data_IF_048059565395
#
_entry.id   IF_048059565395
#
_cell.length_a   1.000
_cell.length_b   1.000
_cell.length_c   1.000
_cell.angle_alpha   90.00
_cell.angle_beta   90.00
_cell.angle_gamma   90.00
#
_symmetry.space_group_name_H-M   'P 1'
#
loop_
_entity.id
_entity.type
_entity.pdbx_description
1 polymer ?
#
# COMPACT_ATOMS: atom_id res chain seq x y z
N UNK A 1 33.75 10.89 38.25
CA UNK A 1 32.49 11.63 38.46
C UNK A 1 32.25 12.12 36.70
N UNK A 2 31.69 10.86 36.14
CA UNK A 2 31.45 10.84 34.80
C UNK A 2 30.04 11.06 34.57
N UNK A 3 29.31 12.19 33.85
CA UNK A 3 27.81 12.60 33.56
C UNK A 3 27.36 11.61 32.39
N UNK A 4 26.45 10.50 32.31
CA UNK A 4 25.81 10.10 31.45
C UNK A 4 25.32 11.16 30.49
N UNK A 5 25.24 10.76 29.27
CA UNK A 5 24.53 12.10 28.15
C UNK A 5 23.20 11.28 28.26
N UNK A 6 22.21 11.87 28.88
CA UNK A 6 21.03 11.71 28.42
C UNK A 6 20.33 11.40 27.20
N UNK A 7 19.78 10.27 26.78
CA UNK A 7 19.29 10.05 25.28
C UNK A 7 17.64 11.13 25.16
N UNK A 8 18.67 11.95 24.10
CA UNK A 8 17.66 13.34 23.68
C UNK A 8 16.47 12.22 23.32
N UNK A 9 15.40 13.16 23.57
CA UNK A 9 13.89 13.26 22.90
C UNK A 9 14.05 13.28 21.26
N UNK A 10 13.20 12.42 20.70
CA UNK A 10 12.85 12.68 19.45
C UNK A 10 11.92 13.88 19.25
N UNK A 11 11.47 14.71 20.00
CA UNK A 11 10.62 15.70 19.54
C UNK A 11 10.99 17.26 19.44
N UNK A 12 12.29 16.94 18.17
CA UNK A 12 12.60 18.65 17.45
C UNK A 12 11.46 18.66 16.24
N UNK A 13 11.08 20.22 16.43
CA UNK A 13 10.03 19.90 15.33
C UNK A 13 10.53 19.72 14.05
N UNK A 14 10.14 19.05 12.83
CA UNK A 14 10.46 19.26 11.35
C UNK A 14 11.13 20.61 11.39
N UNK A 15 11.96 20.49 10.55
CA UNK A 15 12.68 21.66 9.87
C UNK A 15 11.49 22.05 8.85
N UNK A 16 11.53 23.19 7.79
CA UNK A 16 10.45 23.55 7.24
C UNK A 16 10.72 22.93 5.56
N UNK A 17 11.77 22.41 5.32
CA UNK A 17 11.53 21.22 4.07
C UNK A 17 10.83 19.67 4.04
N UNK A 18 11.03 19.18 5.19
CA UNK A 18 10.74 17.99 6.16
C UNK A 18 9.23 18.28 6.44
N UNK A 19 8.94 19.28 7.14
CA UNK A 19 7.28 19.94 7.32
C UNK A 19 6.64 20.03 5.96
N UNK A 20 6.86 20.10 4.67
CA UNK A 20 6.47 20.54 3.84
C UNK A 20 6.45 19.05 3.17
N UNK A 21 6.70 18.45 3.02
CA UNK A 21 6.91 16.80 2.90
C UNK A 21 5.88 16.05 3.25
N UNK A 22 6.04 16.05 4.97
CA UNK A 22 5.13 15.81 5.52
C UNK A 22 3.70 16.01 5.10
N UNK A 23 3.65 17.36 5.21
CA UNK A 23 2.15 18.05 4.60
C UNK A 23 1.76 17.37 2.95
N UNK A 24 2.84 17.37 2.26
CA UNK A 24 2.55 17.01 1.19
C UNK A 24 1.79 15.41 0.96
N UNK A 25 2.85 14.57 1.71
CA UNK A 25 2.59 13.14 2.03
C UNK A 25 0.66 13.27 2.64
N UNK A 26 0.40 13.63 3.51
CA UNK A 26 -0.74 13.55 4.22
C UNK A 26 -2.18 14.49 3.26
N UNK A 27 -1.06 14.96 2.06
CA UNK A 27 -1.98 16.11 1.17
C UNK A 27 -2.58 15.06 -0.30
N UNK A 28 -1.57 14.14 -0.27
CA UNK A 28 -1.72 13.04 -1.60
C UNK A 28 -3.27 12.39 -1.26
N UNK A 29 -3.84 11.96 -0.64
CA UNK A 29 -5.09 11.62 -0.54
C UNK A 29 -5.97 11.95 0.42
N UNK A 30 -6.41 13.06 0.33
CA UNK A 30 -6.59 14.47 0.89
C UNK A 30 -8.84 14.05 0.67
N UNK A 31 -9.01 13.07 -0.35
CA UNK A 31 -9.85 12.92 -0.47
C UNK A 31 -10.81 11.54 0.18
N UNK A 32 -10.03 11.31 1.28
CA UNK A 32 -10.71 10.06 2.68
C UNK A 32 -11.71 10.83 2.77
N UNK A 33 -13.16 11.22 2.75
CA UNK A 33 -14.20 11.14 3.23
C UNK A 33 -15.19 10.54 4.06
N UNK A 34 -14.89 8.84 3.44
CA UNK A 34 -15.83 7.65 3.20
C UNK A 34 -15.49 7.29 4.99
N UNK A 35 -16.39 6.89 6.22
CA UNK A 35 -16.43 6.08 7.21
C UNK A 35 -16.41 4.94 6.47
N UNK A 36 -15.97 4.10 7.44
CA UNK A 36 -16.58 2.26 7.28
C UNK A 36 -18.03 2.02 6.91
N UNK A 37 -19.19 2.67 7.12
CA UNK A 37 -20.71 2.20 6.84
C UNK A 37 -20.83 2.91 5.23
N UNK A 38 -20.39 4.02 5.15
CA UNK A 38 -20.42 4.82 3.64
C UNK A 38 -19.49 3.93 2.50
N UNK A 39 -18.53 3.64 3.24
CA UNK A 39 -17.60 2.62 2.58
C UNK A 39 -18.59 1.20 1.94
N UNK A 40 -19.15 0.82 3.36
CA UNK A 40 -19.57 -0.23 2.90
C UNK A 40 -21.09 -0.26 1.87
N UNK A 41 -21.39 0.74 1.99
CA UNK A 41 -22.76 1.13 1.08
C UNK A 41 -22.27 1.62 -0.69
N UNK A 42 -21.20 2.02 -0.45
CA UNK A 42 -20.52 2.50 -1.55
C UNK A 42 -20.17 1.48 -2.41
N UNK A 43 -19.49 0.40 -1.86
CA UNK A 43 -19.64 -1.04 -2.52
C UNK A 43 -20.50 -1.96 -2.27
N UNK A 44 -21.24 -1.81 -1.80
CA UNK A 44 -22.98 -2.49 -1.45
C UNK A 44 -22.18 -4.27 -1.21
N UNK A 45 -21.45 -3.95 -0.11
CA UNK A 45 -20.76 -4.68 0.91
C UNK A 45 -21.40 -4.90 2.30
N UNK A 46 -21.49 -6.09 3.09
CA UNK A 46 -21.75 -6.07 4.41
C UNK A 46 -20.79 -5.21 5.45
N UNK A 47 -20.97 -4.75 6.18
CA UNK A 47 -20.31 -3.96 7.30
C UNK A 47 -19.49 -5.47 7.77
N UNK A 48 -19.99 -6.32 8.02
CA UNK A 48 -19.15 -7.59 8.56
C UNK A 48 -18.29 -7.65 8.06
N UNK A 49 -18.39 -7.57 6.34
CA UNK A 49 -17.31 -8.42 5.92
C UNK A 49 -15.95 -7.18 5.51
N UNK A 50 -16.31 -5.76 5.99
CA UNK A 50 -15.65 -4.71 5.80
C UNK A 50 -14.80 -4.92 6.93
N UNK A 51 -15.20 -5.12 8.51
CA UNK A 51 -14.39 -5.26 9.52
C UNK A 51 -13.72 -6.74 9.25
N UNK A 52 -13.89 -7.99 8.90
CA UNK A 52 -13.64 -8.94 8.43
C UNK A 52 -11.96 -8.09 7.80
N UNK A 53 -12.28 -7.55 6.66
CA UNK A 53 -11.18 -6.97 5.75
C UNK A 53 -10.32 -6.38 6.69
N UNK A 54 -10.67 -5.37 6.80
CA UNK A 54 -9.95 -4.48 8.11
C UNK A 54 -8.85 -5.14 8.95
N UNK A 55 -9.50 -6.11 9.84
CA UNK A 55 -8.90 -6.64 10.60
C UNK A 55 -7.87 -7.42 10.34
N UNK A 56 -8.44 -7.95 8.94
CA UNK A 56 -7.04 -8.91 8.32
C UNK A 56 -5.83 -7.69 7.45
N UNK A 57 -5.78 -6.63 8.25
CA UNK A 57 -4.70 -5.32 7.28
C UNK A 57 -5.58 -5.03 5.87
N UNK A 58 -5.84 -5.42 5.59
CA UNK A 58 -6.25 -5.03 4.02
C UNK A 58 -6.86 -3.74 3.49
N UNK A 59 -7.76 -3.22 4.63
CA UNK A 59 -7.58 -1.46 4.65
C UNK A 59 -7.34 -1.10 5.92
N UNK A 60 -6.55 0.01 4.77
CA UNK A 60 -5.80 1.17 5.85
C UNK A 60 -6.21 2.35 5.80
N UNK A 61 -6.52 2.98 7.16
CA UNK A 61 -7.10 4.20 6.99
C UNK A 61 -5.94 5.40 6.56
N UNK A 62 -6.69 6.56 5.54
CA UNK A 62 -5.92 7.57 4.96
C UNK A 62 -5.77 8.24 6.63
N UNK A 63 -6.25 8.65 7.68
CA UNK A 63 -6.25 9.28 8.81
C UNK A 63 -7.51 8.75 9.81
N UNK A 64 -7.00 8.94 10.72
CA UNK A 64 -8.69 8.87 11.95
C UNK A 64 -8.62 10.35 12.14
N UNK A 65 -10.04 10.96 12.55
CA UNK A 65 -10.84 12.22 12.97
C UNK A 65 -10.84 11.97 14.37
N UNK A 66 -10.48 13.39 14.29
CA UNK A 66 -10.51 14.14 16.08
C UNK A 66 -11.24 13.25 17.18
N UNK A 67 -12.43 12.41 16.98
CA UNK A 67 -13.61 11.49 17.35
C UNK A 67 -12.88 9.92 17.44
N UNK A 68 -11.80 9.46 16.49
CA UNK A 68 -11.14 8.14 16.85
C UNK A 68 -12.24 7.50 15.05
N UNK A 69 -12.63 8.23 14.24
CA UNK A 69 -13.67 7.42 12.96
C UNK A 69 -12.19 7.24 12.00
N UNK A 70 -11.99 6.06 11.78
CA UNK A 70 -11.25 6.02 10.35
C UNK A 70 -12.15 6.48 9.08
N UNK A 71 -10.77 7.37 8.21
CA UNK A 71 -11.45 7.73 6.92
C UNK A 71 -10.85 6.74 5.78
N UNK A 72 -11.80 6.89 4.87
CA UNK A 72 -10.90 6.13 3.59
C UNK A 72 -11.44 6.50 2.43
N UNK A 73 -10.87 6.11 1.19
CA UNK A 73 -11.00 6.99 -0.01
C UNK A 73 -11.95 6.15 -1.50
N UNK A 74 -12.14 7.04 -2.31
CA UNK A 74 -13.19 5.93 -3.06
C UNK A 74 -11.78 5.01 -4.11
N UNK A 75 -10.37 5.23 -3.53
CA UNK A 75 -9.51 4.04 -4.17
C UNK A 75 -9.78 2.99 -3.61
N UNK A 76 -9.95 2.91 -1.79
CA UNK A 76 -10.38 1.86 -1.09
C UNK A 76 -11.05 1.37 -1.45
N UNK A 77 -12.64 2.04 -1.89
CA UNK A 77 -13.82 1.69 -2.35
C UNK A 77 -13.35 1.00 -3.90
N UNK A 78 -12.80 1.39 -4.81
CA UNK A 78 -12.54 0.45 -5.82
C UNK A 78 -11.55 -0.40 -5.76
N UNK A 79 -10.80 -1.24 -5.03
CA UNK A 79 -10.08 -1.89 -4.29
C UNK A 79 -11.19 -3.01 -3.63
N UNK A 80 -11.69 -2.51 -2.93
CA UNK A 80 -12.78 -3.19 -2.35
C UNK A 80 -13.43 -3.88 -3.41
N UNK A 81 -14.15 -3.54 -4.68
CA UNK A 81 -15.07 -4.09 -5.60
C UNK A 81 -14.33 -4.63 -6.50
N UNK A 82 -12.91 -4.74 -6.25
CA UNK A 82 -11.99 -5.36 -7.20
C UNK A 82 -11.84 -6.98 -6.61
N UNK A 83 -11.83 -6.94 -5.12
CA UNK A 83 -11.91 -7.86 -4.18
C UNK A 83 -13.26 -8.90 -4.18
N UNK A 84 -14.46 -7.95 -4.11
CA UNK A 84 -15.25 -8.81 -4.81
C UNK A 84 -15.96 -9.49 -5.56
N UNK A 85 -15.41 -8.63 -7.03
CA UNK A 85 -15.33 -9.46 -8.38
C UNK A 85 -14.73 -10.97 -7.88
N UNK A 86 -13.45 -11.08 -7.22
CA UNK A 86 -12.61 -11.92 -7.09
C UNK A 86 -13.77 -13.57 -6.28
N UNK A 87 -14.49 -12.82 -5.64
CA UNK A 87 -15.59 -13.57 -4.53
C UNK A 87 -16.87 -14.00 -5.93
N UNK A 88 -17.11 -13.42 -6.48
CA UNK A 88 -18.02 -13.75 -7.35
C UNK A 88 -17.52 -14.69 -8.25
N UNK A 89 -16.39 -14.01 -8.76
CA UNK A 89 -15.81 -15.65 -9.54
C UNK A 89 -15.09 -17.03 -8.86
N UNK A 90 -15.70 -16.74 -7.96
CA UNK A 90 -15.69 -18.44 -7.37
C UNK A 90 -14.84 -18.45 -6.31
N UNK A 91 -13.74 -17.41 -6.22
CA UNK A 91 -12.50 -17.06 -5.06
C UNK A 91 -13.26 -17.47 -3.35
N UNK A 92 -12.76 -18.43 -2.95
CA UNK A 92 -13.26 -18.75 -1.75
C UNK A 92 -12.60 -17.58 -0.68
N UNK A 93 -13.45 -16.81 0.34
CA UNK A 93 -13.40 -15.65 0.99
C UNK A 93 -11.76 -15.96 1.90
N UNK A 94 -11.68 -17.06 2.02
CA UNK A 94 -10.67 -17.69 2.99
C UNK A 94 -9.26 -17.20 2.47
N UNK A 95 -9.42 -17.69 1.16
CA UNK A 95 -8.65 -17.66 0.40
C UNK A 95 -8.03 -15.99 -0.37
N UNK A 96 -9.25 -15.64 -0.64
CA UNK A 96 -8.87 -14.19 -0.74
C UNK A 96 -8.24 -13.25 0.65
N UNK A 97 -8.90 -13.34 1.59
CA UNK A 97 -7.65 -13.01 2.70
C UNK A 97 -6.87 -13.64 3.30
N UNK A 98 -6.12 -14.39 2.42
CA UNK A 98 -5.03 -15.01 2.67
C UNK A 98 -4.19 -14.33 1.63
N UNK A 99 -4.41 -14.35 0.34
CA UNK A 99 -3.83 -13.35 -1.05
C UNK A 99 -3.51 -12.51 -0.07
N UNK A 100 -4.64 -11.43 0.28
CA UNK A 100 -4.09 -9.94 0.73
C UNK A 100 -3.25 -10.00 1.74
N UNK A 101 -3.44 -10.92 2.73
CA UNK A 101 -2.40 -10.63 4.04
C UNK A 101 -1.00 -11.18 3.40
N UNK A 102 -0.82 -11.57 2.49
CA UNK A 102 0.51 -11.92 1.81
C UNK A 102 0.89 -11.01 0.99
N UNK A 103 0.07 -9.72 0.51
CA UNK A 103 0.02 -9.09 -0.33
C UNK A 103 0.46 -8.00 0.36
N UNK A 104 -0.44 -7.60 1.31
CA UNK A 104 0.32 -6.21 2.10
C UNK A 104 1.66 -6.77 2.78
N UNK A 105 2.12 -8.17 3.40
CA UNK A 105 3.51 -7.91 3.96
C UNK A 105 4.40 -7.56 2.62
N UNK A 106 4.54 -8.16 1.31
CA UNK A 106 5.59 -7.89 0.25
C UNK A 106 4.90 -6.10 -0.22
N UNK A 107 4.40 -5.82 0.15
CA UNK A 107 3.38 -4.51 -0.40
C UNK A 107 5.00 -3.54 0.75
N UNK A 108 4.52 -3.49 1.65
CA UNK A 108 5.09 -2.77 3.28
C UNK A 108 6.78 -2.97 2.75
N UNK A 109 7.11 -4.23 2.05
CA UNK A 109 8.50 -4.59 2.37
C UNK A 109 9.53 -3.48 1.15
N UNK A 110 8.25 -3.44 0.34
CA UNK A 110 8.52 -2.29 -1.09
C UNK A 110 8.37 -1.06 -1.18
N UNK A 111 7.51 -0.72 0.23
CA UNK A 111 7.18 0.65 0.21
C UNK A 111 8.46 1.41 1.19
N UNK A 112 8.72 0.68 2.44
CA UNK A 112 9.94 0.49 3.32
C UNK A 112 11.41 1.25 2.63
N UNK A 113 11.28 -0.01 1.67
CA UNK A 113 12.93 0.24 0.70
C UNK A 113 12.70 1.90 -0.28
N UNK A 114 11.58 1.92 -0.76
CA UNK A 114 11.37 2.50 -1.71
C UNK A 114 11.24 4.31 -0.75
N UNK A 115 11.20 4.41 0.38
CA UNK A 115 10.53 5.34 1.29
C UNK A 115 12.41 5.92 1.39
N UNK A 116 12.94 4.73 2.06
CA UNK A 116 14.48 4.67 3.03
C UNK A 116 15.16 5.31 1.30
N UNK A 117 14.95 4.89 -0.05
CA UNK A 117 16.01 4.87 -0.98
C UNK A 117 15.53 6.87 -1.80
N UNK A 118 13.89 6.81 -1.03
CA UNK A 118 13.71 7.95 -1.80
C UNK A 118 14.47 9.25 -0.78
N UNK A 119 14.31 8.98 0.82
CA UNK A 119 15.16 9.56 1.76
C UNK A 119 16.79 9.80 1.42
N UNK A 120 17.40 8.40 1.15
CA UNK A 120 18.97 8.76 0.73
C UNK A 120 19.28 9.61 -0.31
N UNK A 121 18.63 8.93 -1.36
CA UNK A 121 19.13 9.52 -2.86
C UNK A 121 18.45 10.88 -3.69
N UNK A 122 17.04 11.56 -2.83
CA UNK A 122 16.49 12.68 -2.87
C UNK A 122 16.55 13.30 -2.27
N UNK A 123 15.88 13.14 -0.77
CA UNK A 123 15.46 13.82 -0.23
C UNK A 123 17.15 14.76 0.64
N UNK A 124 18.17 13.76 0.78
CA UNK A 124 19.23 14.29 1.60
C UNK A 124 20.38 15.18 0.56
N UNK A 125 20.44 14.70 -0.89
CA UNK A 125 20.95 15.50 -1.66
C UNK A 125 20.12 16.44 -1.91
N UNK A 126 18.68 16.84 -2.19
CA UNK A 126 18.38 18.06 -1.83
C UNK A 126 18.55 19.07 -1.26
N UNK A 127 18.43 18.48 0.31
CA UNK A 127 18.49 19.32 1.27
C UNK A 127 20.21 19.50 1.19
N UNK A 128 21.41 19.05 1.22
CA UNK A 128 22.38 19.36 0.73
C UNK A 128 23.04 20.32 -0.61
N UNK A 129 22.36 20.47 -1.18
CA UNK A 129 22.54 21.30 -2.25
C UNK A 129 21.58 22.53 -2.61
N UNK A 130 20.19 22.36 -1.85
CA UNK A 130 19.32 23.45 -2.17
C UNK A 130 20.04 25.19 -1.20
N UNK A 131 19.71 26.22 -1.72
CA UNK A 131 20.22 27.31 -1.81
C UNK A 131 19.42 28.13 -0.22
N UNK A 132 18.18 27.55 -0.11
CA UNK A 132 17.73 27.99 1.40
C UNK A 132 16.64 26.70 1.28
N UNK A 133 15.89 26.92 2.80
CA UNK A 133 14.99 25.78 3.06
C UNK A 133 13.39 26.21 2.46
N UNK A 134 13.06 27.14 1.79
CA UNK A 134 12.23 27.11 0.54
C UNK A 134 12.29 26.57 -0.60
N UNK A 135 13.44 26.39 -1.07
CA UNK A 135 13.78 25.98 -2.22
C UNK A 135 14.00 24.47 -2.25
N UNK A 136 14.47 24.00 -0.99
CA UNK A 136 14.67 22.47 -0.57
C UNK A 136 13.08 21.86 -0.76
N UNK A 137 11.92 22.82 0.19
CA UNK A 137 10.61 22.10 0.34
C UNK A 137 9.59 21.95 -0.81
N UNK A 138 10.45 22.98 -1.69
CA UNK A 138 9.56 23.09 -3.28
C UNK A 138 10.46 21.68 -4.30
N UNK A 139 11.31 21.58 -3.95
CA UNK A 139 12.19 20.85 -4.89
C UNK A 139 11.76 19.08 -4.20
N UNK A 140 11.88 19.03 -3.23
CA UNK A 140 11.13 17.81 -2.78
C UNK A 140 9.97 16.96 -2.62
N UNK A 141 8.57 18.33 -2.44
CA UNK A 141 7.29 18.22 -2.72
C UNK A 141 7.02 17.89 -4.27
N UNK A 142 7.81 18.48 -5.06
CA UNK A 142 7.46 18.32 -6.53
C UNK A 142 8.53 16.47 -7.14
N UNK A 143 9.30 15.82 -6.34
CA UNK A 143 10.50 14.79 -6.15
C UNK A 143 9.33 13.30 -5.72
N UNK A 144 8.49 14.25 -4.93
CA UNK A 144 7.42 13.25 -4.13
C UNK A 144 6.38 12.91 -5.30
N UNK A 145 5.93 13.98 -5.92
CA UNK A 145 4.46 14.24 -5.86
C UNK A 145 5.07 13.27 -7.92
N UNK A 146 5.79 13.47 -8.14
CA UNK A 146 6.86 12.45 -9.62
C UNK A 146 6.52 10.81 -9.31
N UNK A 147 7.77 10.76 -8.71
CA UNK A 147 8.19 9.44 -7.84
C UNK A 147 6.85 8.25 -7.42
N UNK A 148 6.08 8.95 -6.20
CA UNK A 148 4.71 8.14 -5.93
C UNK A 148 4.25 7.67 -6.94
N UNK A 149 3.50 8.31 -8.14
CA UNK A 149 2.88 7.41 -9.42
C UNK A 149 3.46 6.85 -10.25
N UNK A 150 5.35 7.00 -10.19
CA UNK A 150 5.86 6.29 -10.63
C UNK A 150 6.46 4.81 -10.78
N UNK A 151 6.34 5.07 -9.11
CA UNK A 151 6.47 3.78 -8.25
C UNK A 151 5.44 2.54 -7.73
N UNK A 152 4.35 3.20 -7.49
CA UNK A 152 2.91 2.52 -8.25
C UNK A 152 2.78 1.58 -9.23
N UNK A 153 3.11 2.63 -10.53
CA UNK A 153 3.06 1.87 -12.33
C UNK A 153 4.31 1.00 -12.24
N UNK A 154 5.44 1.25 -11.82
CA UNK A 154 6.55 0.17 -11.36
C UNK A 154 6.16 -1.17 -11.69
N UNK A 155 5.65 -1.08 -9.92
CA UNK A 155 5.02 -2.12 -8.99
C UNK A 155 3.73 -2.71 -9.46
N UNK A 156 3.02 -2.06 -9.80
CA UNK A 156 1.60 -2.70 -10.33
C UNK A 156 2.13 -3.54 -11.92
N UNK A 157 2.98 -3.06 -12.51
CA UNK A 157 3.27 -3.54 -13.94
C UNK A 157 4.02 -4.71 -14.05
N UNK A 158 5.31 -5.15 -12.65
CA UNK A 158 5.91 -6.20 -12.48
C UNK A 158 5.05 -7.18 -12.05
N UNK A 159 3.93 -6.88 -10.89
CA UNK A 159 3.07 -7.90 -10.55
C UNK A 159 2.34 -8.45 -11.26
N UNK A 160 1.62 -8.02 -12.71
CA UNK A 160 1.01 -8.14 -13.53
C UNK A 160 1.86 -9.17 -14.81
N UNK A 161 3.45 -8.95 -14.82
CA UNK A 161 3.66 -9.75 -15.63
C UNK A 161 4.75 -11.25 -15.18
N UNK A 162 4.16 -11.00 -13.24
CA UNK A 162 4.90 -12.11 -12.64
C UNK A 162 3.86 -13.01 -12.76
N UNK A 163 2.58 -12.53 -12.48
CA UNK A 163 1.01 -13.26 -12.42
C UNK A 163 0.96 -14.19 -14.25
N UNK A 164 1.12 -13.29 -15.61
CA UNK A 164 1.12 -14.02 -16.71
C UNK A 164 2.31 -15.15 -16.60
N UNK A 165 3.40 -14.81 -16.27
CA UNK A 165 4.53 -15.80 -16.18
C UNK A 165 4.34 -17.16 -15.17
N UNK A 166 3.87 -16.98 -14.24
CA UNK A 166 3.24 -18.27 -13.68
C UNK A 166 2.24 -18.55 -13.96
N UNK A 167 1.29 -18.19 -14.65
CA UNK A 167 -0.04 -18.96 -14.63
C UNK A 167 0.29 -19.51 -16.24
N UNK A 168 1.05 -19.20 -17.30
CA UNK A 168 1.88 -19.90 -18.57
C UNK A 168 2.22 -20.96 -17.71
N UNK A 169 3.46 -20.99 -17.11
CA UNK A 169 4.33 -21.90 -16.40
C UNK A 169 3.18 -22.98 -16.16
N UNK A 170 2.25 -22.66 -15.16
CA UNK A 170 1.57 -23.66 -14.89
C UNK A 170 0.57 -24.36 -15.70
N UNK A 171 0.17 -23.74 -16.49
CA UNK A 171 -0.67 -24.18 -17.43
C UNK A 171 -0.10 -24.68 -18.84
N UNK A 172 0.99 -24.19 -18.60
CA UNK A 172 2.28 -25.49 -19.62
C UNK A 172 2.58 -27.41 -19.23
N UNK A 173 2.70 -26.82 -17.55
CA UNK A 173 2.47 -28.04 -17.03
C UNK A 173 1.68 -29.05 -16.53
N UNK A 174 0.18 -28.33 -16.19
CA UNK A 174 -0.74 -29.19 -16.68
C UNK A 174 -1.16 -30.20 -17.98
N UNK A 175 -0.69 -29.18 -19.07
CA UNK A 175 -1.13 -29.61 -20.47
C UNK A 175 -0.13 -30.70 -20.89
N UNK A 176 1.18 -31.00 -19.89
CA UNK A 176 2.13 -31.49 -20.79
C UNK A 176 2.05 -32.66 -19.56
N UNK A 177 1.18 -32.85 -18.50
CA UNK A 177 1.28 -34.14 -17.68
C UNK A 177 0.53 -35.25 -18.17
N UNK A 178 1.05 -36.50 -18.26
CA UNK A 178 0.13 -37.31 -18.89
C UNK A 178 -1.11 -37.60 -18.39
N UNK A 179 -2.34 -37.82 -18.51
CA UNK A 179 -3.46 -38.69 -18.41
C UNK A 179 -3.31 -39.40 -17.66
N UNK A 180 -3.80 -39.70 -15.97
CA UNK A 180 -3.67 -40.55 -15.20
C UNK A 180 -4.41 -42.07 -15.97
N UNK A 181 -4.11 -43.14 -15.68
CA UNK A 181 -5.32 -43.76 -16.68
C UNK A 181 -6.37 -43.86 -15.74
N UNK A 182 -7.38 -44.12 -16.50
CA UNK A 182 -8.50 -44.49 -15.24
C UNK A 182 -8.53 -45.92 -14.63
N UNK A 183 -8.60 -45.31 -13.53
CA UNK A 183 -8.62 -46.82 -12.08
C UNK A 183 -9.58 -47.20 -12.57
N UNK A 184 -9.55 -48.32 -13.38
CA UNK A 184 -10.71 -49.26 -13.55
C UNK A 184 -10.23 -51.03 -13.22
N UNK A 185 -11.09 -51.61 -13.11
CA UNK A 185 -11.97 -52.59 -13.08
C UNK A 185 -10.71 -53.42 -12.89
N UNK A 186 -11.55 -54.15 -11.66
CA UNK A 186 -11.02 -55.41 -11.57
C UNK A 186 -12.44 -55.39 -10.87
#
# INVERSE_FOLDING_TARGET
MATDPTPGSHDDPLDAPDAALAAAVVDADASADLDLDALADEVGATRTLLDAVERAGLLVPHHVDGDGTPRYSTADADALRAGLTLLDAGLPLGELLDLARRTDVAVRQIADHAVEAFLRFVRDPVRGTAGSDEEAAVRLVAAYEEMLPATERLVAHHLRRRLLATAADRVSRELAAPAEPPADAT
#
